data_IF_457827734897
#
_entry.id   IF_457827734897
#
_cell.length_a   1.000
_cell.length_b   1.000
_cell.length_c   1.000
_cell.angle_alpha   90.00
_cell.angle_beta   90.00
_cell.angle_gamma   90.00
#
_symmetry.space_group_name_H-M   'P 1'
#
loop_
_entity.id
_entity.type
_entity.pdbx_description
1 polymer ?
#
# COMPACT_ATOMS: atom_id res chain seq x y z
N UNK A 1 -4.22 -8.46 -15.03
CA UNK A 1 -3.27 -9.34 -13.74
C UNK A 1 -3.67 -9.12 -12.09
N UNK A 2 -4.48 -10.02 -11.76
CA UNK A 2 -5.07 -9.76 -10.16
C UNK A 2 -3.87 -9.55 -9.29
N UNK A 3 -2.99 -8.49 -8.52
CA UNK A 3 -2.65 -8.18 -6.92
C UNK A 3 -3.23 -9.23 -5.91
N UNK A 4 -2.23 -10.41 -5.79
CA UNK A 4 -2.85 -10.84 -4.91
C UNK A 4 -1.77 -10.78 -3.93
N UNK A 5 -2.37 -10.33 -2.77
CA UNK A 5 -1.51 -9.77 -1.58
C UNK A 5 -1.49 -10.64 -0.39
N UNK A 6 -0.39 -10.74 0.39
CA UNK A 6 0.17 -11.28 1.55
C UNK A 6 -0.25 -10.41 2.65
N UNK A 7 -1.29 -10.59 4.00
CA UNK A 7 -1.43 -9.90 5.29
C UNK A 7 -1.10 -10.80 5.81
N UNK A 8 -0.06 -10.73 6.49
CA UNK A 8 1.02 -11.50 7.36
C UNK A 8 0.41 -11.92 9.17
N UNK A 9 -0.04 -12.43 10.05
CA UNK A 9 -0.34 -12.74 11.50
C UNK A 9 0.34 -14.18 11.54
N UNK A 10 1.23 -13.67 12.44
CA UNK A 10 1.40 -15.36 12.87
C UNK A 10 0.17 -15.86 13.96
N UNK A 11 -0.24 -17.05 13.61
CA UNK A 11 -1.30 -18.11 14.09
C UNK A 11 -2.30 -17.43 14.39
N UNK A 12 -3.48 -17.88 13.41
CA UNK A 12 -5.08 -17.77 13.16
C UNK A 12 -4.73 -16.25 12.07
N UNK A 13 -5.02 -16.90 11.09
CA UNK A 13 -4.95 -15.91 10.10
C UNK A 13 -7.02 -15.43 9.67
N UNK A 14 -7.46 -14.42 10.04
CA UNK A 14 -8.64 -13.72 10.31
C UNK A 14 -9.23 -12.94 8.73
N UNK A 15 -7.98 -13.01 8.00
CA UNK A 15 -8.17 -11.88 6.80
C UNK A 15 -7.88 -12.52 5.58
N UNK A 16 -9.15 -13.20 4.90
CA UNK A 16 -8.27 -13.90 3.64
C UNK A 16 -9.39 -12.45 2.55
N UNK A 17 -7.99 -11.79 1.56
CA UNK A 17 -8.38 -10.79 0.32
C UNK A 17 -8.97 -11.41 -0.95
N UNK A 18 -9.89 -11.11 -0.98
CA UNK A 18 -10.34 -10.75 -2.76
C UNK A 18 -10.56 -9.67 -2.94
N UNK A 19 -10.50 -8.68 -3.34
CA UNK A 19 -10.48 -7.35 -3.95
C UNK A 19 -11.83 -7.30 -4.96
N UNK A 20 -13.34 -7.34 -4.81
CA UNK A 20 -14.02 -7.07 -5.34
C UNK A 20 -14.40 -5.81 -5.79
N UNK A 21 -13.55 -5.21 -6.74
CA UNK A 21 -12.82 -3.41 -7.10
C UNK A 21 -13.48 -2.94 -8.10
N UNK A 22 -14.92 -1.85 -7.93
CA UNK A 22 -15.16 -1.40 -9.37
C UNK A 22 -13.56 -0.86 -10.01
N UNK A 23 -12.66 -0.47 -9.34
CA UNK A 23 -11.31 -0.18 -10.03
C UNK A 23 -10.74 -1.65 -10.64
N UNK A 24 -9.54 -1.71 -10.98
CA UNK A 24 -8.52 -2.84 -11.41
C UNK A 24 -9.05 -4.04 -12.23
N UNK A 25 -10.40 -3.94 -12.74
CA UNK A 25 -11.35 -5.45 -13.11
C UNK A 25 -11.12 -5.21 -14.54
N UNK A 26 -10.17 -5.11 -15.24
CA UNK A 26 -9.69 -5.36 -16.85
C UNK A 26 -9.71 -6.36 -17.43
N UNK A 27 -9.14 -7.66 -16.39
CA UNK A 27 -9.24 -9.03 -16.88
C UNK A 27 -10.87 -9.57 -16.44
N UNK A 28 -11.53 -8.95 -16.21
CA UNK A 28 -13.01 -9.34 -16.34
C UNK A 28 -13.82 -9.49 -17.54
N UNK A 29 -13.09 -8.61 -18.42
CA UNK A 29 -13.39 -8.08 -19.61
C UNK A 29 -13.35 -9.50 -21.04
N UNK A 30 -12.74 -10.42 -20.34
CA UNK A 30 -12.23 -11.97 -21.06
C UNK A 30 -13.91 -12.47 -21.17
N UNK A 31 -14.56 -12.07 -19.87
CA UNK A 31 -15.96 -13.27 -19.86
C UNK A 31 -17.11 -12.52 -19.98
N UNK A 32 -17.41 -11.05 -19.01
CA UNK A 32 -17.60 -9.93 -19.32
C UNK A 32 -17.52 -8.92 -19.68
N UNK A 33 -17.32 -8.69 -21.15
CA UNK A 33 -16.99 -7.20 -21.64
C UNK A 33 -17.93 -6.00 -21.89
N UNK A 34 -19.10 -6.56 -21.34
CA UNK A 34 -20.35 -5.28 -21.51
C UNK A 34 -20.23 -4.67 -20.00
N UNK A 35 -20.00 -5.67 -19.01
CA UNK A 35 -19.97 -4.87 -18.01
C UNK A 35 -18.79 -4.39 -17.42
N UNK A 36 -17.95 -4.12 -18.27
CA UNK A 36 -15.99 -3.18 -18.03
C UNK A 36 -15.74 -2.19 -19.11
N UNK A 37 -16.16 -0.89 -17.89
CA UNK A 37 -16.01 0.01 -19.16
C UNK A 37 -14.03 0.21 -19.12
N UNK A 38 -13.48 0.79 -20.44
CA UNK A 38 -12.84 1.47 -21.08
C UNK A 38 -11.53 0.37 -21.08
N UNK A 39 -12.13 -1.59 -20.70
CA UNK A 39 -10.97 -2.46 -20.88
C UNK A 39 -10.30 -2.32 -22.34
N UNK A 40 -9.42 -2.65 -22.01
CA UNK A 40 -8.31 -3.41 -23.41
C UNK A 40 -7.37 -1.93 -24.12
N UNK A 41 -7.92 -1.06 -23.56
CA UNK A 41 -7.12 -0.09 -24.05
C UNK A 41 -5.80 0.88 -23.74
N UNK A 42 -5.60 1.51 -23.96
CA UNK A 42 -4.28 1.81 -23.55
C UNK A 42 -3.99 2.55 -22.99
N UNK A 43 -3.49 2.51 -21.49
CA UNK A 43 -3.64 3.27 -20.15
C UNK A 43 -3.74 4.71 -19.91
N UNK A 44 -2.77 5.29 -20.89
CA UNK A 44 -1.98 6.47 -20.61
C UNK A 44 -1.83 7.00 -21.76
N UNK A 45 -2.08 7.23 -23.02
CA UNK A 45 -2.25 7.64 -24.38
C UNK A 45 -1.15 9.11 -24.90
N UNK A 46 -0.24 8.85 -25.17
CA UNK A 46 0.88 9.58 -25.41
C UNK A 46 0.50 11.63 -25.49
N UNK A 47 0.76 12.30 -25.28
CA UNK A 47 0.21 13.60 -25.03
C UNK A 47 -1.12 13.57 -24.03
N UNK A 48 -1.13 12.97 -23.51
CA UNK A 48 -2.59 13.38 -22.46
C UNK A 48 -1.92 13.36 -21.39
N UNK A 49 -2.64 14.52 -20.40
CA UNK A 49 -2.67 14.60 -19.20
C UNK A 49 -2.47 13.70 -18.10
N UNK A 50 -1.96 13.37 -17.20
CA UNK A 50 -1.79 12.13 -16.06
C UNK A 50 -3.75 12.29 -15.43
N UNK A 51 -4.10 13.15 -15.66
CA UNK A 51 -5.79 13.44 -14.62
C UNK A 51 -6.34 12.89 -15.83
N UNK A 52 -6.50 12.60 -17.03
CA UNK A 52 -6.95 11.87 -18.12
C UNK A 52 -6.47 10.36 -18.41
N UNK A 53 -5.19 9.83 -17.77
CA UNK A 53 -5.34 8.55 -17.95
C UNK A 53 -6.61 7.82 -17.71
N UNK A 54 -6.64 6.20 -18.49
CA UNK A 54 -7.72 5.52 -18.38
C UNK A 54 -7.17 4.43 -16.70
N UNK A 55 -5.99 4.38 -16.40
CA UNK A 55 -5.61 3.56 -15.70
C UNK A 55 -4.48 4.30 -14.85
N UNK A 56 -3.99 4.13 -13.92
CA UNK A 56 -3.09 4.15 -13.11
C UNK A 56 -1.38 3.13 -13.42
N UNK A 57 -1.67 2.25 -14.11
CA UNK A 57 -1.29 1.83 -14.52
C UNK A 57 -1.81 0.40 -15.66
N UNK A 58 -1.14 -0.37 -16.90
CA UNK A 58 -1.62 -0.78 -18.14
C UNK A 58 -2.56 -2.22 -17.56
N UNK A 59 -3.14 -2.40 -18.12
CA UNK A 59 -4.47 -3.48 -18.31
C UNK A 59 -5.48 -2.68 -17.85
N UNK A 60 -6.05 -2.00 -18.47
CA UNK A 60 -7.11 -1.09 -17.88
C UNK A 60 -9.07 -1.78 -18.06
N UNK A 61 -9.25 -1.25 -17.54
CA UNK A 61 -10.86 -1.93 -16.83
C UNK A 61 -11.57 -1.31 -15.22
N UNK A 62 -12.58 -1.05 -15.97
CA UNK A 62 -13.47 -0.53 -14.57
C UNK A 62 -14.28 -0.98 -14.47
N UNK A 63 -15.35 -1.54 -13.56
CA UNK A 63 -17.21 -2.15 -14.12
C UNK A 63 -17.56 -0.68 -13.60
N UNK A 64 -18.99 -1.13 -14.72
CA UNK A 64 -19.85 -0.05 -15.09
C UNK A 64 -20.61 -0.79 -13.99
N UNK A 65 -21.08 -0.05 -12.63
CA UNK A 65 -22.49 0.11 -11.74
C UNK A 65 -23.76 0.47 -12.31
N UNK A 66 -23.91 1.20 -13.71
CA UNK A 66 -25.29 1.34 -14.48
C UNK A 66 -25.56 0.07 -15.58
N UNK A 67 -24.45 -0.91 -15.34
CA UNK A 67 -25.05 -1.97 -16.64
C UNK A 67 -25.87 -3.15 -15.40
N UNK A 68 -26.78 -3.49 -16.02
CA UNK A 68 -27.72 -4.08 -15.02
C UNK A 68 -27.12 -5.66 -15.08
N UNK A 69 -26.26 -6.06 -15.27
CA UNK A 69 -25.54 -7.51 -15.30
C UNK A 69 -24.63 -7.35 -14.35
N UNK A 70 -23.99 -6.33 -13.95
CA UNK A 70 -22.78 -5.64 -13.43
C UNK A 70 -23.16 -6.71 -11.64
N UNK A 71 -23.57 -6.14 -11.76
CA UNK A 71 -24.68 -6.56 -9.62
C UNK A 71 -24.86 -8.21 -9.98
N UNK A 72 -25.71 -8.88 -11.18
CA UNK A 72 -25.43 -10.33 -11.06
C UNK A 72 -24.35 -10.73 -10.95
N UNK A 73 -23.47 -10.40 -11.66
CA UNK A 73 -21.91 -11.34 -11.81
C UNK A 73 -21.39 -10.71 -10.72
N UNK A 74 -21.47 -9.64 -9.73
CA UNK A 74 -20.93 -9.46 -8.62
C UNK A 74 -21.60 -10.71 -7.69
N UNK A 75 -22.65 -10.56 -7.30
CA UNK A 75 -23.22 -11.56 -6.31
C UNK A 75 -22.92 -12.51 -6.56
N UNK A 76 -22.79 -12.81 -7.46
CA UNK A 76 -22.15 -14.42 -7.88
C UNK A 76 -20.65 -15.03 -7.40
N UNK A 77 -20.13 -14.19 -7.18
CA UNK A 77 -18.56 -13.93 -6.89
C UNK A 77 -18.27 -13.80 -5.38
N UNK A 78 -19.33 -12.59 -4.49
CA UNK A 78 -19.15 -12.67 -3.55
C UNK A 78 -20.22 -13.83 -2.62
N UNK A 79 -20.64 -14.36 -2.91
CA UNK A 79 -21.67 -15.82 -2.24
C UNK A 79 -20.50 -16.72 -2.43
N UNK A 80 -19.62 -16.96 -3.59
CA UNK A 80 -18.87 -18.06 -3.67
C UNK A 80 -17.50 -17.55 -2.65
N UNK A 81 -16.82 -16.68 -3.01
CA UNK A 81 -15.64 -16.26 -1.86
C UNK A 81 -16.20 -15.81 -0.31
N UNK A 82 -17.04 -15.43 -0.36
CA UNK A 82 -17.72 -15.72 1.04
C UNK A 82 -17.87 -17.26 1.56
N UNK A 83 -18.30 -17.86 0.85
CA UNK A 83 -18.83 -19.43 1.45
C UNK A 83 -17.37 -20.42 1.30
N UNK A 84 -16.39 -19.88 1.15
CA UNK A 84 -15.42 -20.48 1.09
C UNK A 84 -14.14 -19.70 2.20
N UNK A 85 -14.18 -18.66 2.59
CA UNK A 85 -13.59 -18.14 3.67
C UNK A 85 -14.46 -17.63 4.72
N UNK A 86 -14.05 -18.07 5.98
CA UNK A 86 -14.60 -18.24 7.08
C UNK A 86 -14.61 -16.90 7.88
N UNK A 87 -13.81 -16.28 7.32
CA UNK A 87 -13.31 -14.71 8.06
C UNK A 87 -14.33 -13.89 8.19
N UNK A 88 -14.60 -12.97 9.23
CA UNK A 88 -15.82 -12.51 8.88
C UNK A 88 -15.31 -10.90 8.61
N UNK A 89 -14.26 -11.03 8.06
CA UNK A 89 -14.10 -9.19 7.07
C UNK A 89 -14.43 -9.62 5.81
N UNK A 90 -14.38 -8.89 5.35
CA UNK A 90 -14.33 -9.00 3.32
C UNK A 90 -14.07 -7.56 2.95
N UNK A 91 -12.89 -7.98 1.92
CA UNK A 91 -11.93 -6.52 1.22
C UNK A 91 -12.62 -6.29 0.21
N UNK A 92 -13.45 -5.28 0.29
CA UNK A 92 -14.22 -5.10 -0.96
C UNK A 92 -13.43 -3.89 -1.78
N UNK A 93 -12.15 -3.40 -1.49
CA UNK A 93 -11.28 -2.92 -2.58
C UNK A 93 -11.75 -1.50 -2.82
N UNK A 94 -12.19 -0.92 -3.78
CA UNK A 94 -12.09 0.35 -3.95
C UNK A 94 -11.08 1.88 -4.58
N UNK A 95 -10.30 1.44 -4.19
CA UNK A 95 -9.31 2.07 -5.05
C UNK A 95 -9.45 2.74 -6.44
N UNK A 96 -8.55 3.59 -6.58
CA UNK A 96 -8.21 4.04 -7.41
C UNK A 96 -9.33 4.44 -9.14
N UNK A 97 -10.42 4.67 -8.55
CA UNK A 97 -11.52 4.93 -9.73
C UNK A 97 -11.35 6.02 -10.87
N UNK A 98 -10.55 5.47 -11.69
CA UNK A 98 -10.38 6.96 -12.50
C UNK A 98 -11.61 7.47 -13.47
N UNK A 99 -11.33 8.72 -13.61
CA UNK A 99 -12.35 9.09 -14.04
C UNK A 99 -12.93 9.19 -15.47
N UNK A 100 -11.71 9.78 -16.42
CA UNK A 100 -11.75 8.83 -17.91
C UNK A 100 -12.24 7.69 -18.46
N UNK A 101 -11.62 6.75 -17.12
CA UNK A 101 -11.79 5.29 -17.61
C UNK A 101 -13.74 5.40 -17.84
N UNK A 102 -14.28 5.81 -17.21
CA UNK A 102 -15.80 6.03 -16.95
C UNK A 102 -16.61 6.66 -17.65
N UNK A 103 -15.89 7.82 -17.97
CA UNK A 103 -16.39 9.17 -18.88
C UNK A 103 -16.02 8.41 -20.32
N UNK A 104 -15.51 7.60 -20.92
CA UNK A 104 -15.34 6.68 -21.67
C UNK A 104 -16.89 5.76 -22.39
N UNK A 105 -17.72 5.14 -21.66
CA UNK A 105 -18.53 4.55 -21.30
C UNK A 105 -19.85 5.15 -21.41
N UNK A 106 -20.89 4.60 -22.78
CA UNK A 106 -21.81 5.20 -22.91
C UNK A 106 -22.85 5.43 -22.20
N UNK A 107 -22.79 4.71 -21.23
CA UNK A 107 -23.92 4.13 -20.18
C UNK A 107 -24.03 5.26 -19.45
N UNK A 108 -22.31 5.66 -19.08
CA UNK A 108 -22.22 6.49 -17.89
C UNK A 108 -22.51 7.95 -18.40
N UNK A 109 -21.62 8.09 -19.57
CA UNK A 109 -21.71 9.31 -20.32
C UNK A 109 -22.93 9.69 -20.59
N UNK A 110 -24.05 8.90 -20.82
CA UNK A 110 -25.96 9.15 -20.78
C UNK A 110 -26.34 9.94 -19.53
N UNK A 111 -25.83 9.00 -17.87
CA UNK A 111 -26.45 9.30 -17.02
C UNK A 111 -25.55 10.66 -16.68
N UNK A 112 -24.36 11.35 -16.73
CA UNK A 112 -23.55 11.95 -16.31
C UNK A 112 -24.66 13.60 -17.01
N UNK A 113 -24.65 13.13 -18.69
CA UNK A 113 -26.00 14.02 -19.18
C UNK A 113 -27.16 14.30 -19.02
N UNK A 114 -27.90 13.50 -17.87
CA UNK A 114 -29.08 13.91 -17.35
C UNK A 114 -28.42 14.51 -16.17
N UNK A 115 -27.80 14.72 -15.62
CA UNK A 115 -26.99 15.22 -13.88
C UNK A 115 -26.80 14.72 -13.36
N UNK A 116 -26.48 13.43 -13.29
CA UNK A 116 -25.89 12.81 -12.72
C UNK A 116 -24.20 12.85 -12.56
N UNK A 117 -23.53 12.59 -11.33
CA UNK A 117 -21.87 12.71 -11.23
C UNK A 117 -21.21 11.10 -11.13
N UNK A 118 -20.07 10.95 -11.33
CA UNK A 118 -19.15 9.96 -10.86
C UNK A 118 -19.56 9.09 -9.61
N UNK A 119 -19.51 10.36 -8.69
CA UNK A 119 -19.62 9.97 -7.31
C UNK A 119 -21.17 9.32 -6.73
N UNK A 120 -22.21 9.25 -7.63
CA UNK A 120 -23.53 8.65 -7.52
C UNK A 120 -23.19 7.39 -8.43
N UNK A 121 -22.20 7.47 -9.67
CA UNK A 121 -22.41 6.04 -9.69
C UNK A 121 -21.54 4.97 -9.33
N UNK A 122 -20.09 5.57 -8.36
CA UNK A 122 -19.44 4.92 -7.24
C UNK A 122 -20.79 4.52 -5.90
N UNK A 123 -21.70 5.42 -5.45
CA UNK A 123 -22.47 5.17 -4.40
C UNK A 123 -23.01 4.17 -5.26
N UNK A 124 -24.20 4.07 -6.43
CA UNK A 124 -25.05 2.95 -6.83
C UNK A 124 -24.08 1.36 -6.25
N UNK A 125 -22.63 1.65 -6.81
CA UNK A 125 -21.97 0.42 -6.68
C UNK A 125 -21.94 -0.36 -4.84
N UNK A 126 -21.48 1.08 -4.22
CA UNK A 126 -21.33 0.72 -2.52
C UNK A 126 -22.66 0.54 -1.88
N UNK A 127 -23.73 0.86 -1.93
CA UNK A 127 -24.62 1.04 -2.18
C UNK A 127 -25.73 -0.71 -2.29
N UNK A 128 -25.10 -1.11 -3.07
CA UNK A 128 -25.27 -2.79 -3.80
C UNK A 128 -24.70 -3.38 -3.31
N UNK A 129 -23.03 -3.21 -3.30
CA UNK A 129 -22.26 -4.30 -2.61
C UNK A 129 -22.39 -4.43 -0.85
N UNK A 130 -22.20 -3.19 -0.11
CA UNK A 130 -22.03 -2.93 0.89
C UNK A 130 -23.41 -3.73 1.95
N UNK A 131 -24.55 -3.64 1.45
CA UNK A 131 -25.76 -4.26 2.34
C UNK A 131 -25.51 -5.72 2.47
N UNK A 132 -24.92 -6.07 1.18
CA UNK A 132 -24.82 -7.71 0.52
C UNK A 132 -23.74 -8.39 1.92
N UNK A 133 -22.20 -7.64 2.01
CA UNK A 133 -21.71 -8.24 2.51
C UNK A 133 -22.26 -7.98 3.87
N UNK A 134 -23.12 -7.26 4.57
CA UNK A 134 -23.41 -7.11 6.08
C UNK A 134 -24.79 -8.45 6.16
N UNK A 135 -25.07 -8.62 5.07
CA UNK A 135 -26.35 -9.61 5.04
C UNK A 135 -25.71 -11.06 5.10
N UNK A 136 -23.96 -11.11 4.70
CA UNK A 136 -23.51 -12.56 4.82
C UNK A 136 -22.82 -12.15 6.28
N UNK A 137 -22.98 -11.55 7.41
CA UNK A 137 -22.63 -11.72 8.13
C UNK A 137 -21.19 -10.84 8.63
N UNK A 138 -20.92 -10.36 7.78
CA UNK A 138 -18.99 -9.86 7.44
C UNK A 138 -18.64 -8.16 7.33
N UNK A 139 -17.58 -7.88 8.02
CA UNK A 139 -17.65 -6.40 8.07
C UNK A 139 -16.67 -6.42 6.96
N UNK A 140 -17.05 -5.00 6.20
CA UNK A 140 -16.43 -4.54 4.90
C UNK A 140 -15.24 -3.82 5.05
N UNK A 141 -14.03 -4.16 4.35
CA UNK A 141 -13.10 -3.35 4.51
C UNK A 141 -13.01 -2.65 2.73
N UNK A 142 -13.14 -1.52 2.59
CA UNK A 142 -12.68 -0.46 1.71
C UNK A 142 -10.87 0.32 1.76
N UNK A 143 -10.71 0.63 0.54
CA UNK A 143 -9.58 1.23 0.44
C UNK A 143 -10.19 3.04 0.94
N UNK A 144 -9.07 3.57 1.47
CA UNK A 144 -9.63 5.22 1.71
C UNK A 144 -10.23 6.17 0.48
N UNK A 145 -9.90 5.86 -0.58
CA UNK A 145 -9.87 6.46 -1.87
C UNK A 145 -11.61 6.31 -1.96
N UNK A 146 -12.58 5.53 -1.50
CA UNK A 146 -13.80 5.51 -1.29
C UNK A 146 -14.46 6.54 -0.60
N UNK A 147 -13.86 7.28 0.61
CA UNK A 147 -14.38 9.20 1.23
C UNK A 147 -13.63 9.62 1.07
N UNK A 148 -12.41 9.94 0.82
CA UNK A 148 -11.07 10.58 0.64
C UNK A 148 -10.27 10.81 -0.55
N UNK A 149 -11.17 10.26 -1.93
CA UNK A 149 -10.60 10.74 -3.11
C UNK A 149 -11.33 12.08 -3.85
N UNK A 150 -10.71 13.21 -4.33
CA UNK A 150 -10.90 14.38 -4.40
C UNK A 150 -12.05 14.60 -5.57
N UNK A 151 -12.28 13.27 -6.70
CA UNK A 151 -13.22 13.38 -7.81
C UNK A 151 -14.30 12.60 -7.29
N UNK A 152 -13.97 11.61 -7.27
CA UNK A 152 -14.72 10.31 -6.63
C UNK A 152 -14.77 9.75 -5.68
N UNK A 153 -15.97 9.83 -4.51
CA UNK A 153 -15.77 9.47 -3.56
C UNK A 153 -17.53 9.51 -2.77
N UNK A 154 -17.74 8.84 -2.19
CA UNK A 154 -19.26 8.21 -1.29
C UNK A 154 -19.11 9.05 -0.32
N UNK A 155 -20.30 9.54 -0.37
CA UNK A 155 -20.82 10.36 1.25
C UNK A 155 -20.69 9.20 2.10
N UNK A 156 -19.75 9.36 3.89
CA UNK A 156 -19.50 8.19 4.37
C UNK A 156 -20.73 7.72 5.46
N UNK A 157 -22.27 8.36 5.05
CA UNK A 157 -23.32 8.43 5.66
C UNK A 157 -24.41 7.16 5.01
N UNK A 158 -23.33 6.51 3.87
CA UNK A 158 -23.95 5.33 3.16
C UNK A 158 -23.28 3.84 4.06
N UNK A 159 -22.38 4.19 4.46
CA UNK A 159 -21.12 3.02 5.39
C UNK A 159 -21.40 3.16 6.61
N UNK A 160 -22.09 2.58 7.36
CA UNK A 160 -21.95 2.32 8.62
C UNK A 160 -20.74 1.62 9.62
N UNK A 161 -19.99 2.83 10.57
CA UNK A 161 -18.87 2.83 11.06
C UNK A 161 -18.66 0.95 11.67
N UNK A 162 -19.67 0.26 12.38
CA UNK A 162 -20.03 -0.45 12.78
C UNK A 162 -19.46 -1.79 12.08
N UNK A 163 -19.99 -2.12 10.86
CA UNK A 163 -19.58 -2.26 9.81
C UNK A 163 -18.79 -2.21 8.86
N UNK A 164 -17.49 -1.30 8.31
CA UNK A 164 -16.83 -0.81 7.64
C UNK A 164 -15.35 -0.43 8.55
N UNK A 165 -14.26 -0.84 7.45
CA UNK A 165 -13.06 -0.63 8.37
C UNK A 165 -12.74 -0.16 7.10
N UNK A 166 -11.64 0.80 6.72
CA UNK A 166 -11.13 1.52 5.93
C UNK A 166 -9.42 1.14 5.73
N UNK A 167 -9.15 1.02 4.72
CA UNK A 167 -7.22 1.05 4.47
C UNK A 167 -6.70 2.14 4.52
N UNK A 168 -5.97 2.33 4.91
CA UNK A 168 -5.26 4.11 4.85
C UNK A 168 -4.06 3.54 3.97
N UNK A 169 -3.36 4.26 2.76
CA UNK A 169 -2.26 3.81 2.49
C UNK A 169 -1.61 5.24 1.69
N UNK A 170 -2.46 6.49 1.58
CA UNK A 170 -1.69 8.07 1.06
C UNK A 170 -1.00 8.70 2.46
N UNK A 171 -0.33 10.04 2.16
CA UNK A 171 -0.35 10.73 3.17
C UNK A 171 0.17 10.58 4.43
N UNK A 172 0.65 9.23 5.05
CA UNK A 172 0.90 8.51 6.30
C UNK A 172 -0.32 8.88 7.27
N UNK A 173 0.39 9.46 8.54
CA UNK A 173 -0.88 9.57 9.26
C UNK A 173 -1.97 10.71 9.35
N UNK A 174 -1.87 11.77 8.01
CA UNK A 174 -3.07 12.50 7.85
C UNK A 174 -4.36 12.09 7.56
N UNK A 175 -4.21 10.74 6.45
CA UNK A 175 -4.91 10.28 5.89
C UNK A 175 -5.53 9.26 7.18
N UNK A 176 -4.56 8.76 8.06
CA UNK A 176 -5.25 7.95 9.36
C UNK A 176 -6.56 9.36 10.20
N UNK A 177 -5.91 10.01 10.47
CA UNK A 177 -6.16 10.96 10.94
C UNK A 177 -7.48 10.98 10.56
N UNK A 178 -8.16 11.96 9.24
CA UNK A 178 -9.25 11.93 8.44
C UNK A 178 -10.25 10.52 8.73
N UNK A 179 -9.55 9.39 8.30
CA UNK A 179 -10.41 8.22 8.81
C UNK A 179 -11.33 8.28 10.21
N UNK A 180 -9.90 8.24 11.15
CA UNK A 180 -10.77 7.83 12.43
C UNK A 180 -11.15 9.41 13.34
N UNK A 181 -11.20 10.72 12.41
CA UNK A 181 -11.86 11.77 12.82
C UNK A 181 -13.65 11.72 11.54
N UNK A 182 -13.85 11.11 11.11
CA UNK A 182 -15.08 10.30 10.20
C UNK A 182 -15.53 9.11 11.39
N UNK A 183 -15.05 8.86 12.29
CA UNK A 183 -15.48 7.72 13.35
C UNK A 183 -14.93 6.42 13.04
N UNK A 184 -14.38 6.25 11.60
CA UNK A 184 -14.11 4.59 11.07
C UNK A 184 -12.95 4.24 12.01
N UNK A 185 -12.95 2.93 12.06
CA UNK A 185 -12.03 2.36 12.24
C UNK A 185 -10.90 2.11 11.23
N UNK A 186 -9.57 1.81 11.47
CA UNK A 186 -8.59 2.21 10.27
C UNK A 186 -7.52 0.92 10.37
N UNK A 187 -7.03 0.24 8.74
CA UNK A 187 -5.71 -0.60 9.29
C UNK A 187 -4.53 0.38 8.55
N UNK A 188 -3.58 0.56 8.92
CA UNK A 188 -2.80 1.38 8.09
C UNK A 188 -1.41 0.60 7.50
N UNK A 189 -1.71 1.42 6.35
CA UNK A 189 -0.87 0.30 5.19
C UNK A 189 -0.20 1.86 4.21
N UNK A 190 0.17 3.00 5.02
CA UNK A 190 0.76 3.94 3.86
C UNK A 190 2.09 3.77 3.44
N UNK A 191 1.89 3.73 2.77
CA UNK A 191 2.85 3.50 1.13
C UNK A 191 4.37 4.34 1.90
N UNK A 192 4.73 5.21 2.56
CA UNK A 192 5.80 6.41 2.93
C UNK A 192 6.73 4.86 3.37
N UNK A 193 6.04 3.82 4.26
CA UNK A 193 6.68 3.08 5.08
C UNK A 193 6.45 1.53 4.98
N UNK A 194 4.93 1.20 4.53
CA UNK A 194 5.08 -0.25 4.63
C UNK A 194 4.46 -0.81 3.19
N UNK A 195 4.92 0.24 1.97
CA UNK A 195 4.98 -0.97 0.90
C UNK A 195 6.16 -1.39 0.51
N UNK A 196 6.54 -3.03 0.15
CA UNK A 196 7.83 -3.57 -0.11
C UNK A 196 7.89 -3.52 -1.34
N UNK A 197 6.78 -3.66 -2.20
CA UNK A 197 7.31 -3.28 -3.36
C UNK A 197 8.16 -2.07 -4.28
N UNK A 198 8.26 -0.97 -3.45
CA UNK A 198 8.73 0.20 -3.43
C UNK A 198 10.64 0.04 -3.71
N UNK A 199 10.90 1.07 -5.00
CA UNK A 199 12.22 1.43 -4.85
C UNK A 199 12.51 -0.04 -5.79
N UNK A 200 11.79 -0.78 -6.90
CA UNK A 200 12.68 -2.11 -7.64
C UNK A 200 12.15 -0.89 -9.13
N UNK A 201 12.32 0.38 -9.29
CA UNK A 201 12.38 1.13 -10.67
C UNK A 201 11.02 0.59 -11.00
N UNK A 202 10.26 1.67 -12.32
CA UNK A 202 9.07 1.61 -12.80
C UNK A 202 8.97 -0.26 -13.54
N UNK A 203 8.03 -0.97 -14.01
CA UNK A 203 8.05 -2.08 -14.15
C UNK A 203 7.57 -1.90 -16.26
N UNK A 204 7.05 -0.43 -16.55
CA UNK A 204 6.97 -0.06 -17.82
C UNK A 204 7.80 -0.69 -18.71
N UNK A 205 6.88 -1.10 -19.92
CA UNK A 205 8.35 -0.92 -21.14
C UNK A 205 8.32 0.39 -22.19
N UNK A 206 9.25 0.19 -22.46
CA UNK A 206 9.39 1.98 -23.73
C UNK A 206 9.71 2.83 -22.94
N UNK A 207 9.60 2.85 -21.85
CA UNK A 207 9.91 4.04 -20.81
C UNK A 207 11.06 5.50 -21.56
N UNK A 208 10.90 6.34 -21.90
CA UNK A 208 12.28 7.39 -22.06
C UNK A 208 12.11 8.50 -21.03
N UNK A 209 11.50 8.02 -19.95
CA UNK A 209 12.74 8.16 -18.46
C UNK A 209 13.91 7.66 -18.24
N UNK A 210 14.01 6.25 -18.69
CA UNK A 210 15.69 5.87 -18.31
C UNK A 210 16.59 6.00 -19.77
N UNK A 211 16.51 7.02 -20.95
CA UNK A 211 16.76 7.76 -21.41
C UNK A 211 17.75 9.16 -20.59
N UNK A 212 16.94 9.32 -19.80
CA UNK A 212 17.06 10.80 -19.01
C UNK A 212 18.53 10.52 -18.39
N UNK A 213 19.69 11.34 -17.65
CA UNK A 213 20.55 11.26 -16.66
C UNK A 213 19.68 10.98 -15.25
N UNK A 214 20.66 10.12 -14.61
CA UNK A 214 20.48 9.73 -13.50
C UNK A 214 20.18 10.26 -12.30
N UNK A 215 20.19 12.14 -12.58
CA UNK A 215 19.88 12.85 -11.47
C UNK A 215 18.25 12.70 -11.48
N UNK A 216 17.95 12.98 -13.13
CA UNK A 216 16.21 12.61 -13.41
C UNK A 216 15.88 11.53 -12.91
N UNK A 217 16.44 10.50 -13.28
CA UNK A 217 15.60 9.06 -13.14
C UNK A 217 15.49 9.01 -11.60
N UNK A 218 16.09 9.44 -11.10
CA UNK A 218 16.76 9.55 -9.20
C UNK A 218 15.54 10.33 -8.87
N UNK A 219 15.22 11.36 -9.09
CA UNK A 219 13.93 12.30 -8.98
C UNK A 219 12.56 12.22 -9.19
N UNK A 220 12.45 11.58 -10.32
CA UNK A 220 11.20 10.85 -10.85
C UNK A 220 11.16 9.59 -10.22
N UNK A 221 11.84 9.39 -8.70
CA UNK A 221 11.79 7.95 -8.48
C UNK A 221 12.11 6.25 -9.00
N UNK A 222 13.06 6.39 -9.77
CA UNK A 222 13.85 5.73 -10.91
C UNK A 222 12.71 4.92 -11.46
N UNK A 223 11.21 5.29 -11.43
CA UNK A 223 10.03 4.88 -12.20
C UNK A 223 9.78 4.10 -11.22
N UNK A 224 9.49 3.73 -10.06
CA UNK A 224 8.94 3.17 -9.29
C UNK A 224 7.96 4.67 -8.41
N UNK A 225 7.05 4.72 -8.39
CA UNK A 225 6.02 6.46 -7.94
C UNK A 225 6.26 6.08 -6.17
N UNK A 226 6.48 5.21 -5.43
CA UNK A 226 6.58 4.74 -4.20
C UNK A 226 7.86 4.72 -3.62
N UNK A 227 8.87 5.49 -4.66
CA UNK A 227 10.70 5.09 -3.58
C UNK A 227 10.75 6.05 -2.54
N UNK A 228 11.63 5.72 -1.84
CA UNK A 228 13.03 4.43 -1.98
C UNK A 228 12.19 3.39 -1.71
N UNK A 229 13.17 2.41 -1.86
CA UNK A 229 13.23 0.97 -1.07
C UNK A 229 12.97 1.36 0.61
N UNK A 230 11.73 0.40 0.90
CA UNK A 230 11.68 0.64 2.49
C UNK A 230 12.52 -0.16 3.20
N UNK A 231 13.14 0.02 4.04
CA UNK A 231 14.23 -0.64 4.78
C UNK A 231 13.60 -1.29 5.86
N UNK A 232 13.70 -2.34 6.67
CA UNK A 232 13.27 -2.27 7.61
C UNK A 232 13.51 -1.88 8.88
N UNK A 233 14.09 -0.62 8.91
CA UNK A 233 14.67 0.77 10.09
C UNK A 233 13.39 1.48 9.48
N UNK A 234 12.87 1.78 8.68
CA UNK A 234 11.89 2.67 8.08
C UNK A 234 10.85 2.52 8.23
N UNK A 235 10.22 1.10 8.09
CA UNK A 235 8.93 -0.06 8.28
C UNK A 235 9.19 0.27 10.46
N UNK A 236 10.11 -0.26 10.89
CA UNK A 236 9.84 -0.19 11.86
C UNK A 236 9.40 1.07 13.00
N UNK A 237 10.68 1.83 12.11
CA UNK A 237 10.38 3.12 13.28
C UNK A 237 8.73 3.90 12.95
N UNK A 238 8.26 3.38 12.09
CA UNK A 238 6.42 4.01 11.67
C UNK A 238 5.91 3.91 13.24
N UNK A 239 5.83 5.11 13.65
CA UNK A 239 4.59 5.56 15.16
C UNK A 239 3.44 5.76 13.71
N UNK A 240 1.82 4.70 13.75
CA UNK A 240 1.19 4.49 12.95
C UNK A 240 0.07 5.75 13.47
N UNK A 241 0.29 5.90 14.99
CA UNK A 241 -0.78 6.59 15.77
C UNK A 241 -0.21 8.16 16.15
N UNK A 242 0.66 8.67 16.01
CA UNK A 242 1.33 10.00 15.77
C UNK A 242 0.51 10.96 15.26
N UNK A 243 -0.16 11.98 15.78
CA UNK A 243 -0.39 12.94 16.01
C UNK A 243 -2.07 13.11 16.05
N UNK A 244 -2.73 11.66 17.10
CA UNK A 244 -3.70 11.13 16.93
C UNK A 244 -3.79 11.16 18.48
N UNK A 245 -5.32 11.47 18.72
CA UNK A 245 -5.58 11.41 20.48
C UNK A 245 -6.16 10.08 21.30
N UNK A 246 -6.20 9.94 22.23
CA UNK A 246 -6.16 8.74 22.64
C UNK A 246 -7.56 7.95 22.34
N UNK A 247 -8.70 8.46 22.10
CA UNK A 247 -10.12 8.05 21.27
C UNK A 247 -9.54 8.02 20.37
N UNK A 248 -8.86 8.35 19.47
CA UNK A 248 -8.57 8.26 18.07
C UNK A 248 -8.09 7.09 17.52
N UNK A 249 -6.94 6.89 18.75
CA UNK A 249 -5.80 6.04 18.34
C UNK A 249 -6.89 4.32 18.89
N UNK A 250 -7.76 4.08 19.80
CA UNK A 250 -8.93 3.22 19.58
C UNK A 250 -9.19 2.40 18.59
N UNK A 251 -9.38 3.50 17.63
CA UNK A 251 -9.85 3.64 16.25
C UNK A 251 -8.97 2.93 15.19
N UNK A 252 -7.38 2.65 15.60
CA UNK A 252 -6.67 2.06 14.87
C UNK A 252 -6.56 0.72 15.24
N UNK A 253 -7.02 -0.15 13.84
CA UNK A 253 -6.59 -1.69 14.35
C UNK A 253 -5.47 -2.07 14.65
N UNK A 254 -4.29 -1.31 13.45
CA UNK A 254 -3.10 -1.89 13.48
C UNK A 254 -2.77 -1.38 11.91
N UNK A 255 -1.69 -2.96 11.52
CA UNK A 255 -1.08 -2.05 10.46
C UNK A 255 -0.71 -3.34 9.31
N UNK A 256 -1.09 -3.25 8.03
CA UNK A 256 -0.47 -4.08 6.83
C UNK A 256 0.59 -3.86 6.30
N UNK A 257 1.50 -4.20 5.97
CA UNK A 257 2.65 -4.32 4.83
C UNK A 257 1.70 -5.10 3.57
N UNK A 258 1.59 -4.08 2.28
CA UNK A 258 1.26 -4.46 1.11
C UNK A 258 2.74 -4.64 0.48
N UNK A 259 2.76 -6.23 -0.21
CA UNK A 259 4.12 -6.46 -1.65
C UNK A 259 2.66 -6.18 -2.50
N UNK A 260 2.90 -5.16 -3.30
CA UNK A 260 2.72 -5.35 -4.77
C UNK A 260 3.03 -6.34 -5.89
N UNK A 261 2.61 -6.54 -6.70
CA UNK A 261 2.79 -7.98 -7.75
C UNK A 261 3.28 -7.87 -8.88
N UNK A 262 3.24 -6.48 -9.05
CA UNK A 262 3.64 -6.13 -10.38
C UNK A 262 5.28 -6.52 -10.96
N UNK A 263 5.94 -6.52 -10.09
CA UNK A 263 7.50 -7.56 -9.82
C UNK A 263 7.50 -7.90 -8.67
N UNK A 264 6.44 -8.73 -8.48
CA UNK A 264 6.70 -10.18 -7.52
C UNK A 264 6.37 -11.01 -8.18
N UNK A 265 6.67 -12.56 -7.41
CA UNK A 265 6.32 -13.80 -8.07
C UNK A 265 6.68 -14.67 -6.79
N UNK A 266 6.62 -16.04 -6.65
CA UNK A 266 6.82 -16.95 -5.90
C UNK A 266 8.92 -17.11 -6.11
N UNK A 267 9.25 -16.56 -7.05
CA UNK A 267 10.47 -16.38 -6.80
C UNK A 267 11.63 -15.42 -6.37
N UNK A 268 10.81 -14.86 -6.05
CA UNK A 268 10.81 -12.64 -4.86
C UNK A 268 10.20 -12.57 -3.90
N UNK A 269 8.92 -13.46 -3.67
CA UNK A 269 8.02 -13.28 -2.65
C UNK A 269 8.51 -13.29 -1.23
N UNK A 270 9.63 -14.24 -0.65
CA UNK A 270 10.70 -14.34 0.56
C UNK A 270 11.04 -13.35 0.92
N UNK A 271 12.01 -13.01 0.00
CA UNK A 271 13.32 -11.66 -0.10
C UNK A 271 12.25 -10.52 0.35
N UNK A 272 11.52 -10.31 -0.21
CA UNK A 272 10.30 -8.93 -0.58
C UNK A 272 9.66 -8.95 0.79
N UNK A 273 9.46 -10.06 1.21
CA UNK A 273 8.68 -10.06 2.76
C UNK A 273 9.41 -9.94 4.01
N UNK A 274 10.65 -10.97 4.06
CA UNK A 274 11.41 -11.20 4.96
C UNK A 274 12.67 -10.50 4.90
N UNK A 275 12.66 -10.14 6.12
CA UNK A 275 12.75 -10.12 7.16
C UNK A 275 12.25 -8.73 7.81
N UNK A 276 11.56 -7.65 6.98
CA UNK A 276 11.21 -6.54 6.96
C UNK A 276 9.66 -6.73 7.44
N UNK A 277 9.11 -7.59 7.20
CA UNK A 277 7.84 -7.99 7.90
C UNK A 277 7.70 -8.05 9.39
N UNK A 278 8.49 -8.62 9.46
CA UNK A 278 9.21 -9.37 11.37
C UNK A 278 9.38 -7.61 11.45
N UNK A 279 9.75 -6.62 11.49
CA UNK A 279 10.24 -5.49 11.89
C UNK A 279 9.04 -4.68 12.20
N UNK A 280 8.11 -4.44 11.41
CA UNK A 280 6.53 -4.07 11.45
C UNK A 280 5.79 -5.17 12.72
N UNK A 281 6.23 -6.34 12.67
CA UNK A 281 4.95 -7.60 13.71
C UNK A 281 6.12 -6.86 15.05
N UNK A 282 7.18 -6.94 15.03
CA UNK A 282 7.58 -6.51 16.76
C UNK A 282 7.36 -5.22 16.91
N UNK A 283 7.33 -3.91 16.20
CA UNK A 283 6.75 -2.60 15.86
C UNK A 283 5.37 -2.65 16.47
N UNK A 284 4.36 -3.36 15.67
CA UNK A 284 2.78 -3.58 16.23
C UNK A 284 2.55 -4.05 17.64
N UNK A 285 3.47 -5.21 17.77
CA UNK A 285 3.53 -6.61 19.05
C UNK A 285 3.90 -5.49 20.21
N UNK A 286 5.01 -4.86 20.32
CA UNK A 286 5.56 -4.37 21.55
C UNK A 286 6.00 -2.97 21.53
N UNK A 287 5.58 -2.33 20.58
CA UNK A 287 6.32 -0.97 20.47
C UNK A 287 7.59 -0.74 19.70
N UNK A 288 7.94 0.33 19.59
CA UNK A 288 9.61 0.51 18.66
C UNK A 288 9.97 1.46 19.72
N UNK A 289 9.56 1.58 20.74
CA UNK A 289 10.00 2.43 21.55
C UNK A 289 10.70 1.59 23.48
N UNK A 290 11.79 2.18 23.87
CA UNK A 290 11.99 1.59 25.48
C UNK A 290 11.42 2.48 26.12
N UNK A 291 11.87 1.76 27.46
CA UNK A 291 10.90 2.14 28.93
C UNK A 291 11.00 3.43 28.87
N UNK A 292 12.13 4.14 28.36
CA UNK A 292 12.36 5.25 28.67
C UNK A 292 11.74 6.45 27.11
N UNK A 293 11.01 6.03 26.38
CA UNK A 293 10.07 6.38 25.31
C UNK A 293 10.90 6.42 24.02
N UNK A 294 12.52 6.63 24.21
CA UNK A 294 13.03 6.00 23.12
C UNK A 294 12.95 4.86 22.11
N UNK A 295 12.77 5.93 20.65
CA UNK A 295 13.01 4.49 19.90
C UNK A 295 14.34 3.40 19.59
N UNK A 296 13.82 2.60 19.78
CA UNK A 296 15.12 1.18 19.85
C UNK A 296 15.14 0.86 19.10
N UNK A 297 15.29 1.46 17.21
CA UNK A 297 15.22 0.43 16.15
C UNK A 297 16.99 -0.12 16.47
N UNK A 298 17.86 0.75 16.69
CA UNK A 298 19.24 0.06 16.94
C UNK A 298 19.77 -1.37 17.76
N UNK A 299 19.07 -1.73 19.25
CA UNK A 299 18.92 -2.55 19.82
C UNK A 299 18.35 -3.42 18.64
N UNK A 300 17.01 -3.61 17.74
CA UNK A 300 16.65 -4.13 16.91
C UNK A 300 17.20 -5.00 16.14
N UNK A 301 18.43 -4.36 15.73
CA UNK A 301 19.00 -4.70 14.69
C UNK A 301 19.72 -6.09 15.09
N UNK A 302 20.18 -6.02 16.28
CA UNK A 302 20.51 -7.63 16.59
C UNK A 302 19.76 -9.07 16.54
N UNK A 303 18.70 -8.72 16.96
CA UNK A 303 17.15 -9.28 17.19
C UNK A 303 16.64 -9.99 15.72
N UNK A 304 16.93 -8.60 14.50
CA UNK A 304 16.05 -9.14 13.53
C UNK A 304 17.21 -9.92 12.88
N UNK A 305 18.70 -9.44 12.41
CA UNK A 305 19.74 -10.45 12.65
C UNK A 305 19.66 -11.96 12.69
N UNK A 306 19.61 -12.20 14.36
CA UNK A 306 18.83 -13.61 14.22
C UNK A 306 17.81 -14.25 14.02
N UNK A 307 17.13 -13.36 13.71
CA UNK A 307 15.60 -13.78 12.95
C UNK A 307 15.45 -14.07 12.31
N UNK A 308 16.26 -13.65 10.97
CA UNK A 308 16.66 -13.61 9.65
C UNK A 308 17.04 -14.97 9.42
N UNK A 309 17.99 -15.15 10.25
CA UNK A 309 18.99 -16.38 10.36
C UNK A 309 18.18 -17.87 10.84
N UNK A 310 17.27 -18.06 11.18
CA UNK A 310 16.31 -18.78 12.15
C UNK A 310 15.35 -18.70 10.96
N UNK A 311 14.75 -17.57 9.96
CA UNK A 311 13.50 -17.96 9.33
C UNK A 311 14.65 -18.69 7.92
N UNK A 312 15.73 -18.20 7.88
CA UNK A 312 16.59 -19.17 6.60
C UNK A 312 16.56 -20.40 7.15
N UNK A 313 17.38 -20.76 8.13
CA UNK A 313 17.08 -22.38 8.65
C UNK A 313 15.92 -22.94 8.71
N UNK A 314 14.52 -22.40 8.64
CA UNK A 314 13.71 -22.70 8.37
C UNK A 314 13.04 -23.11 6.89
N UNK A 315 14.38 -22.80 5.59
CA UNK A 315 13.91 -22.53 4.42
C UNK A 315 12.93 -21.45 3.53
N UNK A 316 12.73 -20.39 4.50
CA UNK A 316 12.53 -19.12 4.37
C UNK A 316 13.47 -18.30 3.56
N UNK A 317 13.36 -17.49 2.14
CA UNK A 317 14.23 -17.08 1.43
C UNK A 317 14.17 -15.84 1.50
N UNK A 318 14.66 -15.40 3.07
CA UNK A 318 14.86 -14.02 4.22
C UNK A 318 16.16 -13.18 3.03
N UNK A 319 15.75 -12.44 3.03
CA UNK A 319 16.55 -11.08 2.55
C UNK A 319 18.06 -11.16 3.64
N UNK A 320 19.29 -10.97 3.72
CA UNK A 320 20.43 -10.34 4.57
C UNK A 320 20.33 -8.91 4.63
N UNK A 321 20.15 -8.55 5.52
CA UNK A 321 20.24 -6.97 6.20
C UNK A 321 21.25 -5.87 6.52
N UNK A 322 22.27 -7.41 6.75
CA UNK A 322 24.08 -7.14 7.24
C UNK A 322 24.89 -7.48 6.57
N UNK A 323 26.43 -7.59 5.96
CA UNK A 323 27.24 -8.49 5.88
C UNK A 323 27.06 -8.91 7.37
N UNK A 324 27.87 -10.23 7.34
CA UNK A 324 27.75 -11.44 8.36
C UNK A 324 29.39 -10.31 9.12
N UNK A 325 30.11 -9.84 8.65
CA UNK A 325 30.61 -9.25 9.89
C UNK A 325 30.56 -8.51 10.69
N UNK A 326 29.07 -7.89 10.22
CA UNK A 326 28.85 -6.69 11.37
C UNK A 326 27.75 -7.60 12.60
N UNK A 327 27.60 -8.81 12.41
CA UNK A 327 26.92 -9.82 13.00
C UNK A 327 27.79 -10.55 14.23
N UNK A 328 29.18 -10.70 13.54
CA UNK A 328 30.60 -11.51 14.74
C UNK A 328 30.73 -9.93 15.30
N UNK A 329 31.08 -8.83 14.37
CA UNK A 329 31.53 -7.82 15.50
C UNK A 329 30.59 -6.39 16.12
N UNK A 330 29.45 -7.05 16.90
CA UNK A 330 28.45 -6.31 17.26
C UNK A 330 28.61 -4.22 17.05
N UNK A 331 27.94 -3.42 17.10
CA UNK A 331 28.44 -2.15 17.14
C UNK A 331 29.26 -1.77 16.46
N UNK A 332 29.96 -2.19 15.53
CA UNK A 332 31.10 -1.89 14.45
C UNK A 332 30.68 -1.85 13.11
N UNK A 333 29.56 -1.76 12.89
CA UNK A 333 28.66 -1.49 11.89
C UNK A 333 27.77 0.03 12.16
N UNK A 334 27.55 0.35 13.50
CA UNK A 334 26.67 1.33 13.58
C UNK A 334 26.91 2.27 13.16
N UNK A 335 25.86 4.06 12.69
CA UNK A 335 26.30 5.13 12.10
C UNK A 335 25.69 5.79 12.85
N UNK A 336 25.86 7.14 13.19
CA UNK A 336 24.73 7.85 13.99
C UNK A 336 25.18 9.13 13.13
N UNK A 337 23.92 9.92 12.93
CA UNK A 337 23.72 11.11 12.43
C UNK A 337 23.32 11.94 13.37
N UNK A 338 23.69 13.20 13.08
CA UNK A 338 22.90 14.24 14.36
C UNK A 338 21.22 14.22 13.28
N UNK A 339 20.34 14.79 13.82
CA UNK A 339 19.07 15.22 13.78
C UNK A 339 18.89 16.63 13.89
N UNK A 340 19.24 16.86 12.09
CA UNK A 340 19.46 18.69 12.00
C UNK A 340 18.00 18.82 11.37
N UNK A 341 17.02 19.48 12.57
CA UNK A 341 15.74 20.10 12.48
C UNK A 341 16.18 21.46 11.68
N UNK A 342 16.03 21.34 10.36
CA UNK A 342 16.59 22.34 9.84
C UNK A 342 15.36 23.19 9.00
N UNK A 343 15.13 24.23 9.94
CA UNK A 343 14.32 25.37 8.91
C UNK A 343 15.39 25.94 7.95
N UNK A 344 16.60 25.62 7.88
CA UNK A 344 17.75 26.04 7.17
C UNK A 344 18.22 25.39 5.66
N UNK A 345 17.22 25.29 4.62
CA UNK A 345 17.55 25.21 3.36
C UNK A 345 19.31 25.42 2.63
N UNK A 346 20.23 24.70 3.11
CA UNK A 346 21.64 25.18 2.77
C UNK A 346 22.16 23.70 2.94
N UNK A 347 22.54 23.12 1.96
CA UNK A 347 23.81 22.35 1.71
C UNK A 347 23.89 20.86 2.42
N UNK A 348 23.44 19.86 2.50
CA UNK A 348 23.79 18.27 2.93
C UNK A 348 25.21 18.09 2.12
N UNK A 349 26.08 18.51 3.54
CA UNK A 349 27.35 17.89 3.39
C UNK A 349 27.55 16.76 4.20
N UNK A 350 27.59 15.80 4.30
CA UNK A 350 27.63 14.62 5.22
C UNK A 350 29.47 15.03 5.88
N UNK A 351 29.45 15.37 7.19
CA UNK A 351 30.27 15.46 8.31
C UNK A 351 30.90 13.96 8.72
N UNK A 352 31.90 13.58 7.87
CA UNK A 352 32.88 12.86 8.27
C UNK A 352 33.26 13.06 9.68
N UNK A 353 33.23 12.90 11.05
CA UNK A 353 34.09 13.29 12.03
C UNK A 353 35.38 12.57 12.11
N UNK A 354 36.57 13.56 12.45
CA UNK A 354 37.81 13.91 12.69
C UNK A 354 38.08 12.35 13.07
N UNK A 355 38.82 11.28 12.77
CA UNK A 355 39.82 10.51 12.93
C UNK A 355 41.20 10.57 13.07
N UNK A 356 41.66 11.42 14.36
CA UNK A 356 42.89 11.83 13.92
C UNK A 356 43.91 10.72 13.20
N UNK A 357 44.95 11.49 12.61
CA UNK A 357 45.80 10.70 11.69
C UNK A 357 46.80 10.88 12.64
N UNK A 358 47.65 9.69 12.99
CA UNK A 358 48.29 9.27 13.39
C UNK A 358 49.02 8.57 12.45
N UNK A 359 50.25 9.08 11.66
CA UNK A 359 50.85 8.73 10.14
C UNK A 359 51.48 7.09 10.59
N UNK A 360 51.50 6.52 9.49
CA UNK A 360 52.37 5.49 9.37
C UNK A 360 53.27 5.99 8.03
N UNK A 361 54.48 6.36 7.96
CA UNK A 361 55.39 6.10 6.75
C UNK A 361 54.98 5.15 5.76
N UNK A 362 55.25 5.15 4.59
CA UNK A 362 55.96 4.38 3.59
C UNK A 362 57.31 3.94 3.80
N UNK A 363 57.36 2.70 3.72
CA UNK A 363 58.41 1.74 3.53
C UNK A 363 58.37 1.06 2.17
N UNK A 364 59.30 1.84 1.28
CA UNK A 364 60.45 1.04 0.64
C UNK A 364 60.97 0.30 0.61
#
# INVERSE_FOLDING_TARGET
MGAFRIVLRFRHSDLFRIQTNSGHSGSWAGAHPEIVSCANKFWWPAGTKWEDRLASEPGTGQLNPLHPKTFGVMINVLENVASIFPENFFHSGGDEILPACWKSDSLIQSFLSTGGTLSEVLEKFINFVFPFIVALDKTAIYWEDVILDNEIKVDPSYLYPEYTIFQSWKNGTESTKKIVQAGYRVIVSSSDYYYLDCGHGGFLGNDSLYDQPPEIQKAAGGGSWCSPFKTWQTVYNYDITEGLTEEEKELVLGGEVALWSEQADGTVLDARLWPRTSAMAEALWSGNRDETGKKRYAEATDRLNEWRHRMVNRGIGAEPIQPLWCLQNPGMCNTVHAYNSGDDEENVTLSTGSVGSKGFADSS
#
